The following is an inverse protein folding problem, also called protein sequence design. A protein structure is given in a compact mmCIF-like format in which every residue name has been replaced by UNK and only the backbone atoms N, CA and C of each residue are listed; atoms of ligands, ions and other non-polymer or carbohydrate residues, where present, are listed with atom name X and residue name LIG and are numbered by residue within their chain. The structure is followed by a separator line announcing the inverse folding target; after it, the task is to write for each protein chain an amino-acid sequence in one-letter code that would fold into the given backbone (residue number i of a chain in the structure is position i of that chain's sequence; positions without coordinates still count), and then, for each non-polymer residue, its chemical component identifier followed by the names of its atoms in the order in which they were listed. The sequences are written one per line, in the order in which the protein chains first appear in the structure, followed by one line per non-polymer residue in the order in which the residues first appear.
data_IF_787462650943
#
_entry.id   IF_787462650943
#
_cell.length_a   1.000
_cell.length_b   1.000
_cell.length_c   1.000
_cell.angle_alpha   90.00
_cell.angle_beta   90.00
_cell.angle_gamma   90.00
#
_symmetry.space_group_name_H-M   'P 1'
#
loop_
_entity.id
_entity.type
_entity.pdbx_description
1 polymer ?
#
# COMPACT_ATOMS: atom_id res chain seq x y z
N UNK A 1 10.95 13.17 8.09
CA UNK A 1 9.84 12.84 8.26
C UNK A 1 9.30 11.75 7.30
N UNK A 2 8.53 10.83 7.54
CA UNK A 2 7.79 10.30 6.41
C UNK A 2 6.63 10.78 6.29
N UNK A 3 5.79 10.34 5.17
CA UNK A 3 4.03 11.05 4.86
C UNK A 3 3.49 9.96 5.48
N UNK A 4 2.48 10.29 6.09
CA UNK A 4 1.79 9.62 6.62
C UNK A 4 0.47 9.29 6.15
N UNK A 5 -0.15 7.91 6.23
CA UNK A 5 -1.70 8.20 5.19
C UNK A 5 -3.02 9.45 6.02
N UNK A 6 -3.41 9.99 5.29
CA UNK A 6 -4.66 11.04 6.15
C UNK A 6 -5.62 10.28 6.68
N UNK A 7 -5.91 10.27 7.42
CA UNK A 7 -7.23 9.51 8.32
C UNK A 7 -8.06 10.54 8.79
N UNK A 8 -9.72 10.58 8.74
CA UNK A 8 -10.44 11.22 9.75
C UNK A 8 -10.80 9.99 10.98
N UNK A 9 -11.02 10.75 11.98
CA UNK A 9 -10.79 10.38 13.64
C UNK A 9 -12.32 10.42 13.51
N UNK A 10 -13.20 9.37 12.81
CA UNK A 10 -14.78 8.98 13.46
C UNK A 10 -15.06 9.03 14.78
N UNK A 11 -15.10 8.08 15.49
CA UNK A 11 -14.96 8.25 16.84
C UNK A 11 -13.46 7.19 18.04
N UNK A 12 -13.40 7.72 18.85
CA UNK A 12 -12.40 6.93 19.92
C UNK A 12 -12.92 5.97 20.90
N UNK A 13 -12.48 5.02 20.62
CA UNK A 13 -13.37 3.97 22.21
C UNK A 13 -12.04 3.52 23.03
N UNK A 14 -12.38 3.02 24.20
CA UNK A 14 -11.45 2.78 24.96
C UNK A 14 -10.25 2.04 24.54
N UNK A 15 -10.53 0.75 23.68
CA UNK A 15 -9.76 -0.41 22.90
C UNK A 15 -9.36 0.15 21.80
N UNK A 16 -9.75 0.54 21.22
CA UNK A 16 -9.60 0.67 19.83
C UNK A 16 -10.04 2.72 19.09
N UNK A 17 -9.90 2.37 17.80
CA UNK A 17 -10.39 3.96 17.36
C UNK A 17 -11.33 3.67 16.16
N UNK A 18 -12.10 4.17 15.63
CA UNK A 18 -13.02 4.40 14.06
C UNK A 18 -12.34 5.30 13.42
N UNK A 19 -11.57 4.97 12.66
CA UNK A 19 -10.62 6.31 11.18
C UNK A 19 -11.65 5.14 10.00
N UNK A 20 -11.92 6.92 9.32
CA UNK A 20 -12.14 7.11 8.17
C UNK A 20 -11.06 7.32 7.34
N UNK A 21 -10.71 6.45 6.17
CA UNK A 21 -9.91 7.02 4.98
C UNK A 21 -10.26 7.03 3.91
N UNK A 22 -9.68 9.08 3.36
CA UNK A 22 -10.24 9.71 2.22
C UNK A 22 -9.81 8.45 1.06
N UNK A 23 -10.17 8.31 -0.17
CA UNK A 23 -9.63 7.44 -1.30
C UNK A 23 -8.32 8.02 -1.67
N UNK A 24 -7.51 6.88 -1.69
CA UNK A 24 -5.96 6.99 -2.07
C UNK A 24 -5.78 5.54 -3.29
N UNK A 25 -4.86 6.07 -3.17
CA UNK A 25 -4.16 4.49 -4.26
C UNK A 25 -2.88 4.05 -3.64
N UNK A 26 -2.99 2.76 -3.90
CA UNK A 26 -2.07 2.02 -3.58
C UNK A 26 -1.13 1.03 -4.20
N UNK A 27 0.03 1.01 -4.19
CA UNK A 27 1.11 0.00 -5.30
C UNK A 27 1.08 -1.41 -3.68
N UNK A 28 0.76 -2.38 -4.80
CA UNK A 28 1.00 -3.73 -4.06
C UNK A 28 1.23 -4.60 -4.79
N UNK A 29 1.72 -5.42 -3.74
CA UNK A 29 2.72 -7.19 -4.19
C UNK A 29 1.97 -8.02 -3.82
N UNK A 30 1.46 -8.92 -4.46
CA UNK A 30 1.05 -10.33 -3.60
C UNK A 30 2.43 -11.23 -4.38
N UNK A 31 2.70 -11.90 -2.55
CA UNK A 31 3.93 -13.06 -2.72
C UNK A 31 3.19 -14.02 -2.35
N UNK A 32 3.84 -15.23 -2.38
CA UNK A 32 3.92 -16.47 -1.98
C UNK A 32 4.79 -17.12 -1.35
N UNK A 33 4.71 -16.66 -0.11
CA UNK A 33 5.43 -17.19 0.94
C UNK A 33 5.05 -17.61 2.37
N UNK A 34 6.11 -17.83 3.15
CA UNK A 34 4.95 -17.69 4.69
C UNK A 34 5.12 -16.34 5.26
N UNK A 35 4.09 -16.28 6.31
CA UNK A 35 3.62 -14.64 6.31
C UNK A 35 5.06 -13.81 7.19
N UNK A 36 5.81 -14.43 7.61
CA UNK A 36 7.08 -13.76 8.20
C UNK A 36 8.39 -13.02 7.27
N UNK A 37 8.00 -14.10 5.97
CA UNK A 37 9.06 -13.94 5.15
C UNK A 37 8.24 -13.31 4.08
N UNK A 38 6.87 -12.83 3.91
CA UNK A 38 5.92 -12.53 2.74
C UNK A 38 6.40 -10.91 2.98
N UNK A 39 6.43 -10.20 4.00
CA UNK A 39 6.67 -8.69 4.43
C UNK A 39 7.75 -8.48 3.76
N UNK A 40 9.07 -8.41 3.96
CA UNK A 40 10.32 -8.80 3.76
C UNK A 40 10.52 -8.94 1.92
N UNK A 41 9.97 -10.02 1.58
CA UNK A 41 10.15 -10.23 0.03
C UNK A 41 9.14 -9.60 -0.79
N UNK A 42 8.20 -8.90 -0.70
CA UNK A 42 7.18 -8.12 -1.13
C UNK A 42 7.61 -6.62 -0.89
N UNK A 43 8.07 -5.96 0.49
CA UNK A 43 8.42 -5.27 0.79
C UNK A 43 9.64 -4.51 0.04
N UNK A 44 10.79 -5.40 -0.93
CA UNK A 44 12.25 -5.26 -1.57
C UNK A 44 11.47 -5.02 -3.20
N UNK A 45 10.28 -5.34 -3.52
CA UNK A 45 9.93 -5.01 -4.75
C UNK A 45 8.97 -3.58 -4.87
N UNK A 46 8.28 -3.32 -3.54
CA UNK A 46 7.53 -2.04 -3.47
C UNK A 46 9.07 -0.85 -3.12
N UNK A 47 9.99 -1.59 -2.38
CA UNK A 47 11.28 -0.06 -2.12
C UNK A 47 12.07 -0.11 -3.79
N UNK A 48 11.77 -1.09 -4.60
CA UNK A 48 12.58 -0.98 -5.90
C UNK A 48 11.91 -0.06 -6.63
N UNK A 49 10.71 -0.21 -6.70
CA UNK A 49 9.37 0.89 -7.58
C UNK A 49 9.86 1.96 -7.08
N UNK A 50 9.53 2.52 -5.39
CA UNK A 50 9.63 4.06 -5.09
C UNK A 50 10.64 4.37 -5.16
N UNK A 51 11.78 3.80 -5.47
CA UNK A 51 13.35 4.29 -5.55
C UNK A 51 13.88 4.58 -7.09
N UNK A 52 13.14 4.83 -7.75
CA UNK A 52 12.84 5.16 -9.14
C UNK A 52 12.89 3.46 -9.91
N UNK A 53 12.37 2.47 -9.81
CA UNK A 53 12.30 1.15 -10.95
C UNK A 53 11.12 1.03 -10.90
N UNK A 54 10.51 2.08 -11.86
CA UNK A 54 9.30 2.08 -12.30
C UNK A 54 9.45 3.30 -13.50
N UNK A 55 8.50 2.59 -14.83
CA UNK A 55 8.39 3.48 -15.91
C UNK A 55 8.59 4.76 -16.14
N UNK A 56 8.34 5.34 -15.01
CA UNK A 56 8.75 6.82 -15.54
C UNK A 56 10.29 7.39 -14.81
N UNK A 57 11.05 6.23 -14.13
CA UNK A 57 12.31 6.78 -13.59
C UNK A 57 12.51 7.72 -12.66
N UNK A 58 10.96 7.64 -11.67
CA UNK A 58 11.15 8.88 -10.93
C UNK A 58 10.61 8.60 -9.44
N UNK A 59 11.60 9.28 -8.04
CA UNK A 59 11.72 8.75 -6.96
C UNK A 59 10.28 9.11 -6.62
N UNK A 60 9.62 8.14 -5.78
CA UNK A 60 8.83 8.38 -4.64
C UNK A 60 9.19 8.47 -3.37
N UNK A 61 8.85 9.70 -2.38
CA UNK A 61 8.58 9.15 -1.14
C UNK A 61 8.25 8.32 -0.73
N UNK A 62 9.21 7.59 0.59
CA UNK A 62 8.37 6.60 1.50
C UNK A 62 7.53 7.58 2.64
N UNK A 63 6.23 6.51 2.69
CA UNK A 63 5.37 6.90 3.22
C UNK A 63 4.81 5.27 4.31
N UNK A 64 3.99 5.99 5.15
CA UNK A 64 3.87 5.33 6.32
C UNK A 64 2.59 4.99 6.66
N UNK A 65 1.67 3.86 7.57
CA UNK A 65 2.84 2.71 7.36
C UNK A 65 2.20 2.12 6.44
N UNK A 66 3.35 0.94 6.36
CA UNK A 66 3.56 -0.17 5.00
C UNK A 66 2.23 -1.45 5.86
N UNK A 67 1.39 -1.90 5.01
CA UNK A 67 0.25 -2.62 5.48
C UNK A 67 0.81 -4.34 4.31
N UNK A 68 0.33 -5.06 5.72
CA UNK A 68 0.63 -6.49 5.13
C UNK A 68 -0.68 -7.41 5.02
N UNK A 69 -1.57 -8.02 4.65
CA UNK A 69 -2.32 -8.67 4.73
C UNK A 69 -2.20 -10.21 3.66
N UNK A 70 -2.92 -11.29 4.50
CA UNK A 70 -3.44 -12.58 3.78
C UNK A 70 -3.96 -12.23 2.41
N UNK A 71 -3.68 -12.69 1.22
CA UNK A 71 -4.06 -12.70 -0.06
C UNK A 71 -5.74 -13.47 0.52
N UNK A 72 -6.56 -12.83 0.37
CA UNK A 72 -8.13 -13.26 -0.04
C UNK A 72 -8.20 -14.50 -0.77
N UNK A 73 -8.30 -16.01 -0.45
CA UNK A 73 -8.94 -16.80 -1.55
C UNK A 73 -10.32 -16.40 -1.88
N UNK A 74 -10.69 -15.64 -2.57
CA UNK A 74 -12.37 -15.82 -2.86
C UNK A 74 -12.47 -14.31 -3.99
N UNK A 75 -13.87 -14.76 -4.49
CA UNK A 75 -14.53 -13.68 -5.54
C UNK A 75 -14.29 -11.99 -5.25
N UNK A 76 -13.54 -11.73 -3.96
CA UNK A 76 -13.43 -10.15 -3.51
C UNK A 76 -11.57 -9.83 -4.28
N UNK A 77 -11.42 -10.22 -5.12
CA UNK A 77 -10.10 -9.76 -5.58
C UNK A 77 -9.85 -8.57 -6.22
N UNK A 78 -8.52 -8.13 -5.32
CA UNK A 78 -8.40 -6.75 -6.64
C UNK A 78 -8.42 -6.46 -7.64
N UNK A 79 -9.12 -5.44 -8.35
CA UNK A 79 -8.99 -5.36 -9.48
C UNK A 79 -7.68 -4.74 -10.27
N UNK A 80 -6.77 -5.06 -11.65
CA UNK A 80 -6.24 -4.17 -11.65
C UNK A 80 -6.41 -2.84 -12.51
N UNK A 81 -6.03 -1.75 -12.04
CA UNK A 81 -6.02 -0.89 -12.53
C UNK A 81 -5.75 -0.54 -13.30
N UNK A 82 -6.62 -0.15 -14.56
CA UNK A 82 -5.36 0.51 -15.36
C UNK A 82 -4.59 1.83 -15.72
N UNK A 83 -3.93 1.43 -16.56
CA UNK A 83 -2.38 2.91 -16.30
C UNK A 83 -2.71 3.89 -16.78
N UNK A 84 -3.61 4.77 -15.84
CA UNK A 84 -3.81 5.96 -16.26
C UNK A 84 -2.59 7.40 -16.70
N UNK A 85 -2.59 7.45 -17.51
CA UNK A 85 -1.26 8.57 -18.19
C UNK A 85 -1.45 9.79 -17.34
N UNK A 86 -0.06 10.15 -17.12
CA UNK A 86 -0.66 11.36 -16.08
C UNK A 86 -1.24 12.42 -16.39
N UNK A 87 -1.76 12.85 -15.31
CA UNK A 87 -2.38 14.41 -15.15
C UNK A 87 -1.56 15.53 -15.61
N UNK A 88 -1.17 16.43 -16.93
CA UNK A 88 -0.42 17.58 -16.47
C UNK A 88 -0.79 18.71 -15.56
#
# INVERSE_FOLDING_TARGET
MTEQQPFELVRRYPHFELRRYPGYAVAEVSVTADFDRAGNAAFRHLFNYISGNNEGRRKLAMTAPVIQEPVAQGPELPQKLAMTAPVL
#
